data_IF_740569108135
#
_entry.id   IF_740569108135
#
_cell.length_a   1.000
_cell.length_b   1.000
_cell.length_c   1.000
_cell.angle_alpha   90.00
_cell.angle_beta   90.00
_cell.angle_gamma   90.00
#
_symmetry.space_group_name_H-M   'P 1'
#
loop_
_entity.id
_entity.type
_entity.pdbx_description
1 polymer ?
#
# COMPACT_ATOMS: atom_id res chain seq x y z
N UNK A 1 -46.93 -65.51 29.69
CA UNK A 1 -46.00 -65.24 30.45
C UNK A 1 -45.36 -64.01 29.51
N UNK A 2 -45.73 -63.11 29.00
CA UNK A 2 -45.12 -61.90 28.27
C UNK A 2 -44.16 -61.05 29.14
N UNK A 3 -42.88 -61.09 29.13
CA UNK A 3 -42.12 -60.45 29.78
C UNK A 3 -41.87 -58.80 29.17
N UNK A 4 -42.21 -57.67 29.65
CA UNK A 4 -42.54 -56.57 29.08
C UNK A 4 -40.52 -56.33 29.39
N UNK A 5 -39.50 -55.86 28.66
CA UNK A 5 -38.15 -55.30 28.87
C UNK A 5 -38.63 -53.55 28.61
N UNK A 6 -38.72 -53.10 29.92
CA UNK A 6 -38.49 -51.33 30.45
C UNK A 6 -37.42 -50.49 29.45
N UNK A 7 -37.06 -49.91 28.80
CA UNK A 7 -36.43 -49.31 28.21
C UNK A 7 -36.29 -47.95 28.78
N UNK A 8 -35.05 -48.38 29.66
CA UNK A 8 -35.03 -46.37 30.08
C UNK A 8 -33.35 -46.32 29.19
N UNK A 9 -33.89 -44.88 28.53
CA UNK A 9 -32.31 -44.16 27.65
C UNK A 9 -32.69 -42.85 28.52
N UNK A 10 -31.49 -42.78 28.86
CA UNK A 10 -30.48 -42.09 29.95
C UNK A 10 -30.68 -40.44 29.41
N UNK A 11 -31.93 -39.59 29.61
CA UNK A 11 -31.60 -37.79 29.65
C UNK A 11 -30.50 -37.41 30.04
N UNK A 12 -29.37 -37.95 29.97
CA UNK A 12 -28.04 -37.71 30.99
C UNK A 12 -27.17 -37.19 29.47
N UNK A 13 -27.03 -37.55 28.26
CA UNK A 13 -26.59 -37.56 27.43
C UNK A 13 -26.79 -35.84 26.64
N UNK A 14 -28.23 -35.55 26.59
CA UNK A 14 -28.37 -34.47 25.97
C UNK A 14 -27.96 -32.60 26.35
N UNK A 15 -27.59 -32.97 27.44
CA UNK A 15 -27.37 -31.90 28.56
C UNK A 15 -26.17 -31.06 28.37
N UNK A 16 -24.98 -32.01 28.17
CA UNK A 16 -23.89 -31.99 27.85
C UNK A 16 -23.33 -31.01 27.04
N UNK A 17 -23.92 -31.63 25.14
CA UNK A 17 -23.63 -31.10 24.58
C UNK A 17 -24.33 -30.02 24.08
N UNK A 18 -25.06 -29.06 24.53
CA UNK A 18 -25.63 -28.18 24.59
C UNK A 18 -24.97 -26.86 24.99
N UNK A 19 -23.58 -27.43 26.38
CA UNK A 19 -23.30 -26.20 27.18
C UNK A 19 -22.22 -26.11 26.82
N UNK A 20 -21.29 -27.17 25.33
CA UNK A 20 -20.38 -26.98 24.96
C UNK A 20 -20.57 -26.24 23.79
N UNK A 21 -21.47 -26.10 23.15
CA UNK A 21 -21.96 -25.22 21.75
C UNK A 21 -22.50 -23.72 22.12
N UNK A 22 -22.61 -23.15 23.61
CA UNK A 22 -22.69 -22.04 24.11
C UNK A 22 -21.40 -21.18 24.23
N UNK A 23 -20.64 -21.79 24.49
CA UNK A 23 -19.32 -21.39 25.32
C UNK A 23 -18.46 -20.70 23.84
N UNK A 24 -18.66 -21.16 22.70
CA UNK A 24 -17.87 -20.73 21.30
C UNK A 24 -18.39 -19.72 21.22
N UNK A 25 -19.34 -18.82 21.44
CA UNK A 25 -19.88 -17.42 20.71
C UNK A 25 -19.92 -16.37 21.60
N UNK A 26 -18.65 -16.48 22.40
CA UNK A 26 -17.63 -14.98 23.15
C UNK A 26 -17.31 -14.50 22.27
N UNK A 27 -17.87 -13.32 21.08
CA UNK A 27 -17.39 -12.64 20.18
C UNK A 27 -16.25 -11.41 20.95
N UNK A 28 -15.64 -11.39 21.58
CA UNK A 28 -14.51 -10.63 21.90
C UNK A 28 -14.60 -9.39 21.61
N UNK A 29 -15.96 -8.45 21.14
CA UNK A 29 -15.67 -6.71 21.30
C UNK A 29 -14.39 -6.82 21.51
N UNK A 30 -13.60 -6.32 21.39
CA UNK A 30 -12.44 -5.31 21.37
C UNK A 30 -13.31 -4.19 21.72
N UNK A 31 -13.47 -3.57 23.14
CA UNK A 31 -13.70 -2.39 23.84
C UNK A 31 -12.44 -1.38 22.74
N UNK A 32 -12.64 -0.99 21.60
CA UNK A 32 -11.95 -0.17 20.84
C UNK A 32 -12.58 1.23 21.63
N UNK A 33 -12.23 1.62 22.87
CA UNK A 33 -12.33 2.66 23.47
C UNK A 33 -11.82 3.98 22.27
N UNK A 34 -12.90 4.98 21.54
CA UNK A 34 -12.33 5.81 20.83
C UNK A 34 -12.22 7.22 22.41
N UNK A 35 -11.46 7.61 22.43
CA UNK A 35 -10.37 8.94 22.85
C UNK A 35 -10.46 9.94 22.34
N UNK A 36 -10.99 10.87 22.90
CA UNK A 36 -11.24 12.54 22.11
C UNK A 36 -9.92 12.92 23.16
N UNK A 37 -9.41 13.79 22.27
CA UNK A 37 -7.72 13.76 23.27
C UNK A 37 -7.82 16.01 22.42
N UNK A 38 -8.13 16.91 23.60
CA UNK A 38 -7.67 18.28 22.98
C UNK A 38 -6.18 18.58 22.15
N UNK A 39 -5.39 17.74 22.20
CA UNK A 39 -4.28 17.96 21.20
C UNK A 39 -3.38 16.72 20.49
N UNK A 40 -3.32 16.09 19.37
CA UNK A 40 -2.56 14.94 18.86
C UNK A 40 -0.87 14.92 19.95
N UNK A 41 -0.81 13.84 19.97
CA UNK A 41 0.33 13.44 20.59
C UNK A 41 1.67 13.44 19.69
N UNK A 42 2.62 14.47 19.83
CA UNK A 42 3.39 15.16 18.88
C UNK A 42 5.22 14.33 19.39
N UNK A 43 4.57 13.18 20.17
CA UNK A 43 5.91 12.12 20.37
C UNK A 43 6.09 11.48 19.44
N UNK A 44 4.61 10.19 18.82
CA UNK A 44 4.16 9.26 18.67
C UNK A 44 5.14 8.90 17.27
N UNK A 45 5.58 7.48 17.22
CA UNK A 45 6.32 7.22 15.82
C UNK A 45 5.44 6.09 15.22
N UNK A 46 6.08 5.81 14.12
CA UNK A 46 5.29 4.56 13.01
C UNK A 46 6.64 3.87 12.58
N UNK A 47 6.57 2.51 12.24
CA UNK A 47 7.62 1.82 11.81
C UNK A 47 8.70 2.55 10.36
N UNK A 48 8.01 3.93 9.70
CA UNK A 48 8.81 4.71 8.76
C UNK A 48 9.13 6.08 9.31
N UNK A 49 8.23 6.14 10.63
CA UNK A 49 8.16 7.87 10.66
C UNK A 49 8.24 8.16 12.14
N UNK A 50 8.81 9.00 12.37
CA UNK A 50 9.15 9.76 13.63
C UNK A 50 8.01 11.24 13.70
N UNK A 51 7.55 11.68 14.37
CA UNK A 51 7.01 13.15 14.71
C UNK A 51 7.96 14.13 14.85
N UNK A 52 9.16 13.75 15.42
CA UNK A 52 9.95 14.88 15.97
C UNK A 52 11.35 14.68 15.57
N UNK A 53 11.86 15.37 15.09
CA UNK A 53 13.45 15.37 14.66
C UNK A 53 14.17 16.82 14.91
N UNK A 54 14.87 17.03 15.76
CA UNK A 54 15.69 18.30 15.98
C UNK A 54 16.42 18.44 14.97
N UNK A 55 16.66 19.52 14.57
CA UNK A 55 15.94 20.84 14.72
C UNK A 55 14.74 21.35 14.35
N UNK A 56 13.81 20.38 13.77
CA UNK A 56 12.88 20.77 13.17
C UNK A 56 11.47 20.99 14.65
N UNK A 57 10.60 21.53 14.05
CA UNK A 57 9.18 21.55 15.25
C UNK A 57 8.54 20.23 14.98
N UNK A 58 7.95 19.87 15.96
CA UNK A 58 7.27 18.30 15.96
C UNK A 58 5.99 18.57 14.98
N UNK A 59 5.77 17.63 14.03
CA UNK A 59 4.38 17.32 13.56
C UNK A 59 3.23 17.20 14.39
N UNK A 60 2.19 17.63 14.32
CA UNK A 60 1.10 17.44 15.08
C UNK A 60 0.44 16.32 14.50
N UNK A 61 1.00 15.49 13.81
CA UNK A 61 0.54 14.45 12.69
C UNK A 61 2.08 13.79 11.74
N UNK A 62 1.53 12.37 12.09
CA UNK A 62 2.43 11.49 12.00
C UNK A 62 2.08 10.97 10.38
N UNK A 63 2.56 11.19 9.12
CA UNK A 63 1.73 10.14 7.67
C UNK A 63 1.95 8.68 8.23
N UNK A 64 0.79 8.09 7.93
CA UNK A 64 0.64 6.83 8.00
C UNK A 64 1.69 6.19 6.56
N UNK A 65 2.29 4.76 6.98
CA UNK A 65 2.37 4.24 5.88
C UNK A 65 1.44 4.18 4.51
N UNK A 66 1.53 3.81 3.38
CA UNK A 66 0.44 3.44 2.54
C UNK A 66 -0.15 1.98 2.55
N UNK A 67 -1.21 2.05 2.13
CA UNK A 67 -2.12 0.70 3.13
C UNK A 67 -2.28 0.41 4.70
N UNK A 68 -1.61 1.28 5.21
CA UNK A 68 -1.99 1.16 6.69
C UNK A 68 -3.60 1.38 7.25
N UNK A 69 -4.34 2.33 6.10
CA UNK A 69 -5.86 1.99 5.92
C UNK A 69 -6.56 1.28 5.09
N UNK A 70 -7.39 0.40 5.19
CA UNK A 70 -7.79 -0.06 4.93
C UNK A 70 -9.84 0.88 4.77
N UNK A 71 -9.57 0.74 2.97
CA UNK A 71 -11.15 1.53 2.46
C UNK A 71 -11.86 0.42 2.68
N UNK A 72 -13.50 0.94 2.85
CA UNK A 72 -14.36 0.47 3.33
C UNK A 72 -15.79 1.31 2.39
N UNK A 73 -16.86 0.21 2.03
CA UNK A 73 -17.64 0.83 1.55
C UNK A 73 -17.95 1.28 0.12
N UNK A 74 -18.60 2.50 0.09
CA UNK A 74 -17.95 3.43 -1.03
C UNK A 74 -17.06 4.37 -1.60
N UNK A 75 -15.85 4.26 -0.38
CA UNK A 75 -14.44 4.88 -0.99
C UNK A 75 -13.85 3.20 -1.21
N UNK A 76 -14.30 2.29 -0.80
CA UNK A 76 -13.60 0.69 -1.71
C UNK A 76 -14.10 1.24 -3.32
N UNK A 77 -15.31 0.84 -3.28
CA UNK A 77 -15.92 0.89 -4.38
C UNK A 77 -15.47 1.81 -5.74
N UNK A 78 -15.32 3.80 -4.91
CA UNK A 78 -14.43 4.26 -5.41
C UNK A 78 -13.07 4.12 -6.45
N UNK A 79 -12.21 3.34 -5.06
CA UNK A 79 -11.17 3.12 -6.02
C UNK A 79 -11.29 1.69 -6.50
N UNK A 80 -12.13 1.12 -6.67
CA UNK A 80 -12.03 -0.02 -7.65
C UNK A 80 -12.80 0.17 -8.59
N UNK A 81 -13.51 1.42 -8.88
CA UNK A 81 -13.55 1.98 -10.16
C UNK A 81 -12.24 3.28 -10.91
N UNK A 82 -11.52 3.49 -10.30
CA UNK A 82 -10.53 4.26 -10.98
C UNK A 82 -9.65 3.06 -10.93
N UNK A 83 -9.62 1.98 -10.90
CA UNK A 83 -8.21 0.78 -11.27
C UNK A 83 -9.38 0.12 -12.39
N UNK A 84 -10.59 0.13 -12.52
CA UNK A 84 -11.35 -0.49 -13.84
C UNK A 84 -11.41 0.30 -14.91
N UNK A 85 -11.32 1.71 -14.24
CA UNK A 85 -11.52 2.94 -15.11
C UNK A 85 -10.04 3.34 -15.92
N UNK A 86 -9.77 4.75 -15.98
CA UNK A 86 -8.53 5.58 -16.74
C UNK A 86 -7.36 5.63 -15.69
N UNK A 87 -7.46 5.53 -14.36
CA UNK A 87 -6.22 5.01 -13.71
C UNK A 87 -5.50 3.85 -14.06
N UNK A 88 -6.40 2.97 -13.93
CA UNK A 88 -5.88 0.90 -14.26
C UNK A 88 -5.77 0.96 -15.62
N UNK A 89 -5.83 1.70 -16.90
CA UNK A 89 -5.80 1.67 -18.20
C UNK A 89 -5.09 2.47 -18.47
N UNK A 90 -4.59 3.91 -18.26
CA UNK A 90 -3.81 4.53 -18.72
C UNK A 90 -2.63 4.41 -19.51
N UNK A 91 -2.18 3.64 -18.79
CA UNK A 91 -0.21 2.87 -19.67
C UNK A 91 -1.25 1.67 -21.06
N UNK A 92 -2.23 1.47 -21.21
CA UNK A 92 -2.16 0.65 -22.49
C UNK A 92 -2.87 1.77 -23.36
N UNK A 93 -3.00 2.76 -22.71
CA UNK A 93 -3.35 3.88 -24.54
C UNK A 93 -2.73 5.22 -24.22
N UNK A 94 -1.56 5.42 -23.36
CA UNK A 94 -0.88 6.59 -23.06
C UNK A 94 0.63 6.30 -23.81
N UNK A 95 0.48 6.77 -25.10
CA UNK A 95 2.04 6.70 -25.90
C UNK A 95 3.19 7.21 -24.71
N UNK A 96 3.14 8.33 -23.86
CA UNK A 96 4.10 8.18 -23.23
C UNK A 96 4.34 7.32 -21.83
N UNK A 97 3.49 6.32 -21.63
CA UNK A 97 3.85 5.01 -21.21
C UNK A 97 4.26 3.83 -21.66
N UNK A 98 4.13 4.21 -22.69
CA UNK A 98 4.83 2.83 -23.71
C UNK A 98 5.92 2.22 -23.48
N UNK A 99 5.93 1.18 -23.02
CA UNK A 99 7.55 0.79 -22.26
C UNK A 99 8.88 0.47 -23.28
N UNK A 100 8.32 0.38 -24.25
CA UNK A 100 9.70 0.22 -25.84
C UNK A 100 9.99 1.51 -25.48
N UNK A 101 11.42 1.60 -25.78
CA UNK A 101 12.09 3.00 -25.29
C UNK A 101 11.99 4.06 -24.70
N UNK A 102 11.32 3.80 -23.55
CA UNK A 102 10.84 4.82 -22.59
C UNK A 102 12.12 5.23 -21.82
N UNK A 103 12.19 5.88 -21.22
CA UNK A 103 13.34 6.85 -20.37
C UNK A 103 13.70 6.43 -18.97
N UNK A 104 12.56 5.70 -18.38
CA UNK A 104 12.70 5.26 -17.20
C UNK A 104 13.29 3.68 -17.45
N UNK A 105 12.60 3.08 -18.51
CA UNK A 105 13.22 1.76 -19.02
C UNK A 105 14.14 1.45 -19.27
N UNK A 106 14.50 2.34 -20.23
CA UNK A 106 15.79 2.17 -21.28
C UNK A 106 16.88 3.67 -21.83
N UNK A 107 17.75 3.32 -21.37
CA UNK A 107 19.02 4.18 -20.98
C UNK A 107 18.60 5.07 -22.57
N UNK A 108 19.25 6.32 -22.55
CA UNK A 108 18.88 7.54 -23.41
C UNK A 108 17.31 7.33 -24.07
N UNK A 109 16.48 6.51 -23.89
CA UNK A 109 15.05 6.84 -24.04
C UNK A 109 14.22 7.88 -24.61
N UNK A 110 13.32 8.23 -25.13
CA UNK A 110 12.94 9.21 -25.78
C UNK A 110 11.57 10.05 -25.46
N UNK A 111 10.79 8.89 -24.35
CA UNK A 111 9.25 9.44 -23.66
C UNK A 111 9.77 9.34 -22.20
N UNK A 112 8.16 9.90 -21.55
CA UNK A 112 7.61 9.55 -20.29
C UNK A 112 8.65 9.89 -19.15
N UNK A 113 9.29 10.81 -19.70
CA UNK A 113 10.14 11.63 -18.57
C UNK A 113 9.53 12.22 -17.40
N UNK A 114 8.39 12.70 -17.26
CA UNK A 114 7.69 13.39 -15.47
C UNK A 114 6.01 12.74 -15.72
N UNK A 115 5.68 12.22 -17.35
CA UNK A 115 4.23 11.86 -17.14
C UNK A 115 4.60 9.94 -16.21
N UNK A 116 5.27 9.40 -16.81
CA UNK A 116 5.65 8.11 -15.88
C UNK A 116 5.74 7.99 -14.35
N UNK A 117 6.09 9.07 -13.66
CA UNK A 117 6.11 9.35 -12.60
C UNK A 117 5.13 9.95 -12.16
N UNK A 118 4.31 10.90 -12.80
CA UNK A 118 2.86 11.30 -12.38
C UNK A 118 2.16 10.39 -12.45
N UNK A 119 1.81 9.30 -13.56
CA UNK A 119 0.54 8.37 -13.39
C UNK A 119 1.17 7.45 -12.58
N UNK A 120 2.49 6.87 -11.92
CA UNK A 120 3.08 5.84 -11.27
C UNK A 120 2.47 6.22 -9.48
N UNK A 121 2.95 7.45 -9.31
CA UNK A 121 2.60 7.93 -7.84
C UNK A 121 0.71 7.43 -7.69
N UNK A 122 0.21 7.86 -8.59
CA UNK A 122 -1.40 7.47 -8.27
C UNK A 122 -1.45 6.00 -8.12
N UNK A 123 -0.98 5.73 -9.76
CA UNK A 123 -1.30 4.19 -10.13
C UNK A 123 -1.03 2.98 -8.80
N UNK A 124 -0.03 3.47 -8.46
CA UNK A 124 1.09 2.68 -7.42
C UNK A 124 0.49 2.60 -6.02
N UNK A 125 0.03 3.99 -5.65
CA UNK A 125 -0.65 4.04 -4.40
C UNK A 125 -2.23 3.10 -4.46
N UNK A 126 -2.44 3.07 -5.45
CA UNK A 126 -4.15 2.80 -5.78
C UNK A 126 -4.01 0.64 -6.00
N UNK A 127 -2.37 0.57 -6.42
CA UNK A 127 -1.91 -0.80 -6.53
C UNK A 127 -1.96 -1.52 -4.87
N UNK A 128 -1.22 -0.63 -4.09
CA UNK A 128 -0.87 -0.75 -2.53
C UNK A 128 -2.02 -0.81 -1.59
N UNK A 129 -2.79 0.14 -1.81
CA UNK A 129 -4.22 0.22 -1.14
C UNK A 129 -5.08 -0.92 -1.10
N UNK A 130 -5.67 -1.22 -2.64
CA UNK A 130 -6.38 -2.10 -2.51
C UNK A 130 -6.02 -3.57 -2.66
N UNK A 131 -4.58 -4.07 -2.60
CA UNK A 131 -3.72 -4.78 -2.62
C UNK A 131 -4.16 -5.58 -3.91
N UNK A 132 -3.89 -4.94 -4.89
CA UNK A 132 -3.95 -5.67 -6.12
C UNK A 132 -2.64 -6.00 -7.05
N UNK A 133 -2.59 -7.40 -7.36
CA UNK A 133 -1.62 -8.38 -7.37
C UNK A 133 -0.65 -7.66 -8.92
N UNK A 134 -1.92 -8.01 -9.92
CA UNK A 134 -1.73 -7.24 -11.33
C UNK A 134 -1.13 -5.50 -11.30
N UNK A 135 -1.51 -5.06 -10.54
CA UNK A 135 -1.41 -3.68 -10.31
C UNK A 135 0.29 -2.86 -9.97
N UNK A 136 0.22 -4.09 -8.76
CA UNK A 136 1.85 -4.06 -8.04
C UNK A 136 2.84 -4.30 -8.83
N UNK A 137 1.93 -5.47 -9.29
CA UNK A 137 3.88 -6.35 -10.42
C UNK A 137 4.16 -5.53 -11.44
N UNK A 138 2.84 -4.15 -12.09
CA UNK A 138 3.45 -3.64 -13.26
C UNK A 138 4.00 -2.29 -12.57
N UNK A 139 4.02 -1.79 -11.29
CA UNK A 139 4.19 -0.79 -10.62
C UNK A 139 5.92 -1.32 -10.31
N UNK A 140 5.79 -2.81 -9.40
CA UNK A 140 7.21 -3.29 -9.31
C UNK A 140 8.33 -3.16 -10.83
N UNK A 141 7.94 -3.22 -12.16
CA UNK A 141 8.49 -3.18 -13.54
C UNK A 141 9.29 -1.56 -13.80
N UNK A 142 8.23 -0.46 -13.14
CA UNK A 142 8.99 0.69 -13.18
C UNK A 142 9.92 1.00 -12.53
N UNK A 143 9.54 0.53 -10.86
CA UNK A 143 10.65 0.59 -9.66
C UNK A 143 12.18 -0.34 -10.18
N UNK A 144 11.65 -1.02 -11.02
CA UNK A 144 13.23 -2.03 -10.54
C UNK A 144 13.93 -1.24 -12.50
N UNK A 145 13.06 -0.74 -13.35
CA UNK A 145 13.76 0.58 -14.10
C UNK A 145 14.73 1.67 -13.35
N UNK A 146 14.07 2.09 -12.26
CA UNK A 146 14.87 3.00 -11.62
C UNK A 146 16.08 2.33 -10.97
N UNK A 147 15.88 1.34 -10.35
CA UNK A 147 17.03 0.46 -9.70
C UNK A 147 18.09 0.30 -10.79
N UNK A 148 17.59 0.02 -11.74
CA UNK A 148 18.62 -0.34 -13.04
C UNK A 148 19.51 1.43 -13.52
N UNK A 149 18.73 1.97 -13.35
CA UNK A 149 19.52 3.21 -13.72
C UNK A 149 20.21 4.05 -12.76
N UNK A 150 20.43 3.36 -11.80
CA UNK A 150 21.25 4.14 -10.55
C UNK A 150 22.62 4.12 -10.86
N UNK A 151 23.23 5.41 -10.86
CA UNK A 151 24.34 5.92 -10.85
C UNK A 151 25.23 6.07 -9.77
N UNK A 152 26.50 5.81 -9.82
CA UNK A 152 27.18 6.09 -8.51
C UNK A 152 27.62 7.44 -7.72
N UNK A 153 27.04 8.66 -8.72
CA UNK A 153 26.63 9.73 -7.80
C UNK A 153 25.56 9.82 -7.26
N UNK A 154 24.62 9.15 -7.24
CA UNK A 154 23.10 8.78 -6.80
C UNK A 154 22.22 8.86 -7.65
N UNK A 155 22.45 9.70 -8.83
CA UNK A 155 21.73 9.76 -9.98
C UNK A 155 20.87 8.76 -10.38
N UNK A 156 19.38 8.99 -11.04
CA UNK A 156 18.88 7.81 -11.33
C UNK A 156 17.99 8.62 -12.55
N UNK A 157 17.35 7.22 -13.14
CA UNK A 157 16.68 7.82 -14.30
C UNK A 157 17.31 8.64 -15.14
N UNK A 158 15.72 9.17 -16.23
CA UNK A 158 16.29 9.62 -17.33
C UNK A 158 17.31 10.80 -17.04
N UNK A 159 17.90 10.86 -18.03
CA UNK A 159 19.52 12.48 -17.87
C UNK A 159 18.44 13.61 -18.76
N UNK A 160 18.12 14.58 -18.32
CA UNK A 160 17.69 15.55 -18.63
C UNK A 160 18.75 16.31 -18.43
N UNK A 161 19.54 17.57 -19.49
CA UNK A 161 20.06 18.67 -19.39
C UNK A 161 19.65 19.67 -19.80
N UNK A 162 19.33 20.63 -19.02
CA UNK A 162 19.12 22.19 -19.36
C UNK A 162 20.07 23.00 -19.29
N UNK A 163 20.75 23.82 -20.15
CA UNK A 163 21.86 25.05 -20.12
C UNK A 163 23.25 23.92 -19.31
N UNK A 164 23.42 23.00 -19.29
CA UNK A 164 24.59 22.06 -18.92
C UNK A 164 24.32 21.35 -17.68
N UNK A 165 23.03 21.85 -17.01
CA UNK A 165 22.58 21.24 -16.03
C UNK A 165 21.39 20.82 -16.07
N UNK A 166 21.89 19.00 -15.02
CA UNK A 166 20.95 18.12 -14.86
C UNK A 166 19.52 18.69 -13.77
N UNK A 167 18.42 18.39 -15.11
CA UNK A 167 17.43 18.64 -14.55
C UNK A 167 16.56 17.78 -13.28
N UNK A 168 15.83 17.89 -12.27
CA UNK A 168 15.76 16.69 -11.46
C UNK A 168 14.38 16.95 -11.26
N UNK A 169 13.24 16.97 -12.11
CA UNK A 169 11.79 17.67 -11.81
C UNK A 169 11.36 16.03 -11.85
N UNK A 170 11.86 15.60 -12.66
CA UNK A 170 11.14 14.24 -12.75
C UNK A 170 11.70 12.88 -11.94
N UNK A 171 12.46 13.11 -11.30
CA UNK A 171 13.12 12.69 -10.06
C UNK A 171 12.72 13.15 -9.07
N UNK A 172 12.80 14.14 -8.69
CA UNK A 172 11.93 14.61 -7.74
C UNK A 172 10.34 13.97 -7.11
N UNK A 173 9.60 14.03 -8.62
CA UNK A 173 8.45 13.05 -8.51
C UNK A 173 8.27 11.60 -8.66
N UNK A 174 9.53 11.41 -8.84
CA UNK A 174 9.82 9.48 -8.54
C UNK A 174 10.19 9.43 -7.22
N UNK A 175 11.38 10.25 -6.91
CA UNK A 175 11.23 9.90 -4.78
C UNK A 175 10.27 9.67 -4.51
N UNK A 176 8.79 10.19 -5.06
CA UNK A 176 7.17 10.01 -4.22
C UNK A 176 6.74 8.54 -4.65
N UNK A 177 7.16 8.17 -5.70
CA UNK A 177 7.11 6.75 -6.45
C UNK A 177 7.88 5.68 -5.09
N UNK A 178 9.50 6.03 -4.90
CA UNK A 178 10.10 4.94 -4.49
C UNK A 178 9.39 5.48 -2.94
N UNK A 179 9.36 6.48 -2.26
CA UNK A 179 8.91 6.51 -0.72
C UNK A 179 7.88 5.83 -0.55
N UNK A 180 6.56 5.45 -1.58
CA UNK A 180 5.10 4.88 -1.08
C UNK A 180 5.44 3.38 -1.35
N UNK A 181 6.85 3.14 -2.44
CA UNK A 181 6.63 1.48 -2.58
C UNK A 181 7.45 0.96 -1.45
N UNK A 182 8.73 2.08 -1.00
CA UNK A 182 9.22 1.86 0.84
C UNK A 182 8.12 1.15 1.63
N UNK A 183 7.36 2.06 1.35
CA UNK A 183 6.50 1.95 2.69
C UNK A 183 5.34 0.66 2.81
N UNK A 184 5.42 0.02 1.50
CA UNK A 184 4.34 -1.13 1.18
C UNK A 184 5.61 -2.17 1.23
N UNK A 185 6.88 -2.15 0.41
CA UNK A 185 7.51 -3.52 0.28
C UNK A 185 8.77 -3.41 1.18
N UNK A 186 8.83 -2.09 1.80
CA UNK A 186 10.31 -2.37 2.67
C UNK A 186 11.73 -3.24 1.85
N UNK A 187 11.69 -2.85 0.89
CA UNK A 187 12.88 -2.67 0.03
C UNK A 187 13.99 -2.26 0.53
N UNK A 188 14.94 -2.59 1.03
CA UNK A 188 16.46 -2.00 1.86
C UNK A 188 17.03 -1.14 0.56
N UNK A 189 17.20 -1.66 -0.86
CA UNK A 189 17.55 -1.45 -2.15
C UNK A 189 17.38 0.48 -1.76
N UNK A 190 16.29 1.25 -1.48
CA UNK A 190 15.93 2.16 -1.35
C UNK A 190 16.58 2.68 -0.48
N UNK A 191 17.28 2.23 0.54
CA UNK A 191 18.35 2.86 1.80
C UNK A 191 19.54 3.11 1.48
N UNK A 192 20.37 2.87 0.52
CA UNK A 192 21.39 2.70 0.09
C UNK A 192 22.06 4.13 -0.55
#
# INVERSE_FOLDING_TARGET
MKQKRSFKIGVAGTLLTVGLLTAAFTTRTANESVRVVDRPDTQSTNANYVSYRAPLRPLNFIKLPVGSIQPEGWVKKYLELQREGLTGHLGEISAWLEKDNNAWLTTGGDHGWEEVPYWLKGYGNLAYILNDPKMIAETKTWIEGVFASCQPDGYFGPINERNGKRELWAQMIMLWCLQSYYEYSQDQRLLI
#
